data_IF_646471205822
#
_entry.id   IF_646471205822
#
_cell.length_a   1.000
_cell.length_b   1.000
_cell.length_c   1.000
_cell.angle_alpha   90.00
_cell.angle_beta   90.00
_cell.angle_gamma   90.00
#
_symmetry.space_group_name_H-M   'P 1'
#
loop_
_entity.id
_entity.type
_entity.pdbx_description
1 polymer ?
#
# COMPACT_ATOMS: atom_id res chain seq x y z
N UNK A 1 10.63 -19.19 53.19
CA UNK A 1 10.13 -19.22 51.64
C UNK A 1 9.76 -17.93 50.89
N UNK A 2 8.96 -16.88 51.18
CA UNK A 2 8.51 -15.61 50.64
C UNK A 2 9.96 -15.01 50.28
N UNK A 3 10.33 -14.95 51.42
CA UNK A 3 11.64 -14.37 50.94
C UNK A 3 13.02 -14.81 49.80
N UNK A 4 13.24 -16.20 49.57
CA UNK A 4 13.56 -16.28 48.82
C UNK A 4 12.99 -16.41 47.16
N UNK A 5 11.72 -16.56 47.37
CA UNK A 5 10.73 -15.95 45.98
C UNK A 5 10.92 -14.85 45.76
N UNK A 6 10.78 -13.74 46.78
CA UNK A 6 10.57 -12.30 46.62
C UNK A 6 12.36 -12.16 46.02
N UNK A 7 13.08 -12.57 46.45
CA UNK A 7 14.90 -12.35 46.14
C UNK A 7 14.68 -12.71 44.82
N UNK A 8 14.32 -13.89 44.41
CA UNK A 8 14.71 -14.21 42.72
C UNK A 8 13.62 -13.72 41.77
N UNK A 9 11.88 -13.59 42.35
CA UNK A 9 11.79 -12.52 41.25
C UNK A 9 12.18 -11.06 41.00
N UNK A 10 13.04 -10.74 42.43
CA UNK A 10 13.59 -9.01 42.01
C UNK A 10 15.19 -9.26 41.14
N UNK A 11 15.74 -10.47 40.95
CA UNK A 11 16.93 -10.84 40.33
C UNK A 11 16.46 -11.39 39.08
N UNK A 12 15.15 -11.53 38.68
CA UNK A 12 14.99 -12.36 37.41
C UNK A 12 14.00 -10.29 36.58
N UNK A 13 13.57 -10.35 37.32
CA UNK A 13 13.27 -8.53 37.25
C UNK A 13 14.57 -7.68 36.51
N UNK A 14 15.73 -8.07 37.48
CA UNK A 14 17.02 -6.99 37.32
C UNK A 14 17.63 -7.89 36.40
N UNK A 15 17.49 -8.76 35.98
CA UNK A 15 18.45 -9.33 34.89
C UNK A 15 17.81 -9.09 33.33
N UNK A 16 16.11 -8.98 33.37
CA UNK A 16 15.20 -8.65 32.23
C UNK A 16 15.39 -7.09 31.89
N UNK A 17 15.77 -6.14 33.25
CA UNK A 17 16.01 -4.67 32.91
C UNK A 17 17.20 -4.44 32.19
N UNK A 18 18.71 -5.40 32.97
CA UNK A 18 19.80 -5.04 32.89
C UNK A 18 20.21 -5.58 31.08
N UNK A 19 19.75 -6.83 30.51
CA UNK A 19 20.10 -7.02 29.28
C UNK A 19 19.14 -8.03 28.73
N UNK A 20 18.05 -8.79 29.27
CA UNK A 20 17.39 -9.94 29.19
C UNK A 20 16.07 -9.05 28.10
N UNK A 21 15.57 -7.57 27.91
CA UNK A 21 14.87 -7.13 27.24
C UNK A 21 15.47 -6.32 26.32
N UNK A 22 16.66 -6.01 25.95
CA UNK A 22 17.14 -5.17 25.41
C UNK A 22 17.36 -6.68 23.42
N UNK A 23 18.20 -7.33 24.23
CA UNK A 23 17.97 -8.60 23.56
C UNK A 23 17.11 -9.24 22.64
N UNK A 24 16.16 -9.60 23.30
CA UNK A 24 14.50 -9.72 23.45
C UNK A 24 14.07 -9.04 22.54
N UNK A 25 14.21 -7.22 22.59
CA UNK A 25 13.86 -6.72 21.67
C UNK A 25 14.27 -6.68 20.41
N UNK A 26 16.01 -6.62 19.88
CA UNK A 26 16.57 -7.13 18.81
C UNK A 26 15.89 -8.39 18.38
N UNK A 27 16.18 -9.30 18.77
CA UNK A 27 15.89 -10.79 18.04
C UNK A 27 14.52 -11.34 18.62
N UNK A 28 13.43 -11.02 19.21
CA UNK A 28 12.39 -11.55 19.67
C UNK A 28 11.16 -10.49 19.51
N UNK A 29 10.78 -9.48 19.03
CA UNK A 29 10.50 -8.04 18.23
C UNK A 29 8.50 -8.20 19.42
N UNK A 30 8.13 -9.31 18.63
CA UNK A 30 6.67 -9.48 19.57
C UNK A 30 6.73 -10.53 20.59
N UNK A 31 7.63 -10.94 21.20
CA UNK A 31 7.74 -11.71 22.75
C UNK A 31 7.87 -10.49 23.43
N UNK A 32 9.27 -9.16 22.99
CA UNK A 32 9.31 -8.04 23.69
C UNK A 32 7.75 -7.37 24.07
N UNK A 33 7.43 -7.08 22.62
CA UNK A 33 5.74 -6.33 22.89
C UNK A 33 5.34 -7.06 24.04
N UNK A 34 4.90 -8.54 24.14
CA UNK A 34 3.71 -8.96 24.54
C UNK A 34 3.91 -9.05 26.45
N UNK A 35 5.24 -9.13 26.48
CA UNK A 35 5.99 -9.36 28.02
C UNK A 35 5.97 -7.84 28.55
N UNK A 36 6.77 -7.20 27.82
CA UNK A 36 6.88 -5.52 28.81
C UNK A 36 6.08 -4.63 27.99
N UNK A 37 5.97 -4.39 26.24
CA UNK A 37 5.55 -3.36 25.78
C UNK A 37 3.88 -2.91 26.11
N UNK A 38 3.15 -4.09 26.05
CA UNK A 38 2.05 -4.53 26.14
C UNK A 38 1.43 -3.62 27.66
N UNK A 39 1.73 -4.62 28.59
CA UNK A 39 1.56 -4.03 30.18
C UNK A 39 1.93 -2.86 30.31
N UNK A 40 3.57 -1.75 30.42
CA UNK A 40 3.69 -0.69 30.64
C UNK A 40 2.84 -0.37 29.37
N UNK A 41 2.60 0.00 28.06
CA UNK A 41 1.24 0.95 27.55
C UNK A 41 -0.06 0.47 27.93
N UNK A 42 -0.70 -0.35 28.73
CA UNK A 42 -2.10 -1.01 29.30
C UNK A 42 -1.66 0.27 30.54
N UNK A 43 -0.68 -0.14 31.16
CA UNK A 43 -0.74 0.66 32.51
C UNK A 43 -0.63 2.10 32.05
N UNK A 44 -0.11 2.74 31.04
CA UNK A 44 0.07 3.90 30.85
C UNK A 44 -1.60 4.62 30.10
N UNK A 45 -2.35 3.96 29.36
CA UNK A 45 -3.56 3.82 29.06
C UNK A 45 -4.89 4.16 29.93
N UNK A 46 -4.69 3.41 30.83
CA UNK A 46 -5.90 3.12 32.08
C UNK A 46 -4.87 4.51 33.36
N UNK A 47 -3.96 4.64 33.62
CA UNK A 47 -3.73 5.83 33.96
C UNK A 47 -3.65 7.08 33.54
N UNK A 48 -3.72 7.35 33.16
CA UNK A 48 -3.59 8.48 32.23
C UNK A 48 -5.23 9.04 31.40
N UNK A 49 -6.04 8.23 31.03
CA UNK A 49 -7.15 8.01 30.02
C UNK A 49 -8.17 9.43 30.78
N UNK A 50 -8.46 9.35 32.08
CA UNK A 50 -9.24 10.54 32.65
C UNK A 50 -8.48 11.66 32.35
N UNK A 51 -7.00 11.89 32.77
CA UNK A 51 -6.69 13.63 32.33
C UNK A 51 -6.54 13.80 31.27
N UNK A 52 -6.27 12.81 30.09
CA UNK A 52 -5.73 13.06 29.13
C UNK A 52 -7.42 13.62 28.37
N UNK A 53 -8.73 12.65 28.76
CA UNK A 53 -10.02 12.81 28.15
C UNK A 53 -10.52 14.08 28.88
N UNK A 54 -9.66 14.41 29.63
CA UNK A 54 -10.49 16.16 30.44
C UNK A 54 -9.36 17.32 29.52
N UNK A 55 -8.14 17.45 29.59
CA UNK A 55 -7.17 18.08 28.70
C UNK A 55 -7.98 18.13 27.09
N UNK A 56 -8.76 17.43 26.71
CA UNK A 56 -9.03 17.28 25.44
C UNK A 56 -10.65 17.51 25.21
N UNK A 57 -11.13 18.14 25.64
CA UNK A 57 -12.42 18.06 26.03
C UNK A 57 -13.52 16.56 25.15
N UNK A 58 -13.00 16.19 26.11
CA UNK A 58 -14.10 14.26 25.55
C UNK A 58 -14.66 14.16 26.87
N UNK A 59 -14.43 15.29 27.96
CA UNK A 59 -15.28 14.58 29.12
C UNK A 59 -16.48 15.73 29.35
N UNK A 60 -18.04 15.44 29.36
CA UNK A 60 -19.06 16.02 29.49
C UNK A 60 -19.61 16.38 30.89
N UNK A 61 -19.80 17.75 31.23
CA UNK A 61 -20.24 18.23 32.46
C UNK A 61 -21.82 17.34 32.68
N UNK A 62 -21.95 16.75 33.98
CA UNK A 62 -23.21 16.41 34.23
C UNK A 62 -24.32 17.10 34.27
N UNK A 63 -25.41 17.30 33.99
CA UNK A 63 -26.63 18.48 34.84
C UNK A 63 -26.16 18.19 36.45
N UNK A 64 -26.36 19.07 36.78
CA UNK A 64 -26.46 19.06 38.46
C UNK A 64 -27.21 18.94 38.63
N UNK A 65 -27.21 17.79 40.21
CA UNK A 65 -28.63 17.42 40.44
C UNK A 65 -29.40 18.29 41.33
N UNK A 66 -30.67 18.57 40.90
CA UNK A 66 -31.55 19.40 41.57
C UNK A 66 -32.25 18.57 42.57
N UNK A 67 -32.19 19.19 43.68
CA UNK A 67 -32.66 19.08 45.24
C UNK A 67 -34.02 20.34 45.38
N UNK A 68 -34.91 19.69 45.74
CA UNK A 68 -35.77 20.57 46.33
C UNK A 68 -35.96 20.28 47.97
N UNK A 69 -36.09 21.52 48.29
CA UNK A 69 -35.60 21.71 49.59
C UNK A 69 -36.96 22.65 50.07
N UNK A 70 -38.09 22.17 50.76
CA UNK A 70 -39.70 22.48 50.81
C UNK A 70 -40.16 22.91 49.20
N UNK A 71 -40.22 24.56 48.70
CA UNK A 71 -40.62 25.16 47.64
C UNK A 71 -39.25 25.34 46.37
N UNK A 72 -37.88 25.47 47.15
CA UNK A 72 -36.89 25.97 46.31
C UNK A 72 -35.76 24.99 45.87
N UNK A 73 -35.82 25.57 44.48
CA UNK A 73 -34.90 24.04 43.81
C UNK A 73 -33.71 24.42 43.72
N UNK A 74 -33.11 24.03 44.73
CA UNK A 74 -31.29 23.62 44.79
C UNK A 74 -30.80 23.34 43.92
N UNK A 75 -30.14 24.19 43.09
CA UNK A 75 -28.85 23.71 42.10
C UNK A 75 -27.48 23.39 42.46
N UNK A 76 -27.26 22.40 43.24
CA UNK A 76 -26.10 22.09 43.37
C UNK A 76 -24.73 21.99 42.53
N UNK A 77 -23.90 22.42 42.86
CA UNK A 77 -22.30 22.69 42.09
C UNK A 77 -22.66 21.88 41.27
N UNK A 78 -21.95 22.29 39.20
CA UNK A 78 -21.88 21.46 38.80
C UNK A 78 -20.48 20.38 38.66
N UNK A 79 -21.31 19.58 38.26
CA UNK A 79 -20.08 17.80 38.84
C UNK A 79 -19.15 17.64 37.92
N UNK A 80 -18.49 17.21 38.56
CA UNK A 80 -16.76 17.15 38.11
C UNK A 80 -16.97 16.24 36.72
N UNK A 81 -16.49 17.01 35.58
CA UNK A 81 -16.74 16.19 34.42
C UNK A 81 -16.36 14.75 34.38
N UNK A 82 -16.97 14.28 33.64
CA UNK A 82 -17.36 12.45 33.55
C UNK A 82 -16.44 12.44 32.21
N UNK A 83 -15.16 11.66 32.15
CA UNK A 83 -14.29 11.47 30.83
C UNK A 83 -15.30 9.79 30.46
N UNK A 84 -15.23 9.78 28.70
CA UNK A 84 -15.67 8.70 28.52
C UNK A 84 -15.21 7.40 29.05
N UNK A 85 -16.33 6.16 28.76
CA UNK A 85 -15.81 5.12 29.42
C UNK A 85 -15.06 4.51 27.94
N UNK A 86 -13.85 3.70 28.46
CA UNK A 86 -13.09 3.08 27.70
C UNK A 86 -13.02 1.35 27.82
N UNK A 87 -13.22 0.12 27.14
CA UNK A 87 -12.62 -0.78 27.60
C UNK A 87 -11.37 -0.64 27.63
N UNK A 88 -11.02 -2.14 28.70
CA UNK A 88 -9.89 -2.49 28.62
C UNK A 88 -9.14 -3.04 27.26
N UNK A 89 -7.43 -2.26 27.10
CA UNK A 89 -6.53 -2.11 26.20
C UNK A 89 -6.45 -4.02 25.66
N UNK A 90 -7.06 -4.07 24.45
CA UNK A 90 -6.48 -5.28 23.66
C UNK A 90 -5.41 -5.33 22.98
N UNK A 91 -4.20 -6.42 23.29
CA UNK A 91 -3.06 -6.36 22.34
C UNK A 91 -3.35 -6.67 20.93
N UNK A 92 -1.87 -6.27 20.14
CA UNK A 92 -2.19 -6.36 18.61
C UNK A 92 -0.83 -6.71 18.64
N UNK A 93 -0.21 -7.31 17.00
CA UNK A 93 1.19 -7.74 17.56
C UNK A 93 2.00 -6.27 17.04
N UNK A 94 1.72 -5.40 16.93
CA UNK A 94 2.30 -4.30 16.73
C UNK A 94 1.56 -2.88 17.46
N UNK A 95 0.72 -3.44 18.58
CA UNK A 95 0.49 -2.44 19.50
C UNK A 95 -0.61 -2.66 20.46
N UNK A 96 -1.88 -1.73 20.43
CA UNK A 96 -3.08 -2.18 20.81
C UNK A 96 -4.18 -1.42 20.78
N UNK A 97 -5.27 -1.66 20.79
CA UNK A 97 -6.40 -1.24 20.93
C UNK A 97 -7.55 -1.21 21.93
N UNK A 98 -8.28 0.15 21.60
CA UNK A 98 -9.19 0.57 23.17
C UNK A 98 -10.27 1.06 22.47
N UNK A 99 -11.58 0.73 22.72
CA UNK A 99 -12.86 1.01 22.08
C UNK A 99 -13.28 2.01 23.32
N UNK A 100 -13.53 3.24 23.05
CA UNK A 100 -14.12 4.69 23.45
C UNK A 100 -16.34 4.58 23.41
N UNK A 101 -16.74 4.59 24.52
CA UNK A 101 -18.10 4.93 23.93
C UNK A 101 -18.06 6.55 24.36
N UNK A 102 -18.44 6.54 23.20
CA UNK A 102 -19.04 8.46 23.25
C UNK A 102 -19.96 9.15 23.59
N UNK A 103 -20.08 9.83 24.32
CA UNK A 103 -21.11 10.70 24.93
C UNK A 103 -21.98 10.77 23.96
N UNK A 104 -23.16 11.58 24.42
CA UNK A 104 -24.07 12.76 24.02
C UNK A 104 -23.53 13.54 23.18
N UNK A 105 -23.85 13.86 21.95
CA UNK A 105 -23.43 15.08 21.27
C UNK A 105 -21.86 15.42 20.83
N UNK A 106 -20.85 13.90 21.45
CA UNK A 106 -20.03 13.87 20.75
C UNK A 106 -19.55 12.86 18.98
N UNK A 107 -18.95 13.18 18.33
CA UNK A 107 -18.63 13.05 17.53
C UNK A 107 -17.20 12.41 17.09
N UNK A 108 -16.79 11.59 16.41
CA UNK A 108 -15.53 10.58 16.23
C UNK A 108 -14.51 12.17 16.42
N UNK A 109 -14.69 13.06 15.34
CA UNK A 109 -14.01 13.93 14.82
C UNK A 109 -13.11 15.08 16.21
N UNK A 110 -13.54 15.15 17.93
CA UNK A 110 -12.83 14.88 18.71
C UNK A 110 -11.89 14.28 18.93
N UNK A 111 -12.00 12.54 18.76
CA UNK A 111 -11.52 11.91 19.42
C UNK A 111 -9.66 11.99 18.43
N UNK A 112 -10.20 12.50 16.87
CA UNK A 112 -9.34 12.67 16.11
C UNK A 112 -8.33 13.78 16.27
N UNK A 113 -9.16 14.88 17.11
CA UNK A 113 -7.77 16.20 16.91
C UNK A 113 -7.36 15.96 18.70
N UNK A 114 -7.60 14.93 19.48
CA UNK A 114 -6.84 14.51 20.72
C UNK A 114 -5.53 13.25 20.23
N UNK A 115 -5.80 12.62 19.18
CA UNK A 115 -5.17 11.82 18.43
C UNK A 115 -3.53 11.73 19.15
N UNK A 116 -2.65 12.96 18.94
CA UNK A 116 -1.51 13.21 19.41
C UNK A 116 -1.11 13.49 20.71
N UNK A 117 -2.25 14.16 21.64
CA UNK A 117 -2.42 13.73 22.72
C UNK A 117 -2.39 12.32 23.07
N UNK A 118 -3.03 11.20 22.55
CA UNK A 118 -2.62 10.05 23.09
C UNK A 118 -1.51 9.39 22.73
N UNK A 119 -1.00 9.57 21.82
CA UNK A 119 0.61 9.45 21.30
C UNK A 119 1.48 9.36 22.04
N UNK A 120 1.80 10.91 22.80
CA UNK A 120 2.79 11.21 23.96
C UNK A 120 1.80 10.60 25.36
N UNK A 121 0.59 10.74 25.64
CA UNK A 121 0.82 10.14 26.96
C UNK A 121 0.93 8.81 26.93
N UNK A 122 0.55 8.04 25.73
CA UNK A 122 0.77 6.52 25.66
C UNK A 122 2.01 6.18 25.49
N UNK A 123 2.89 7.04 25.14
CA UNK A 123 4.63 7.07 24.62
C UNK A 123 4.29 5.90 24.00
N UNK A 124 3.44 5.98 22.22
CA UNK A 124 3.23 5.10 21.30
C UNK A 124 3.73 5.74 20.15
N UNK A 125 3.96 5.33 18.93
CA UNK A 125 4.54 5.72 17.94
C UNK A 125 3.28 6.54 16.82
N UNK A 126 1.52 5.97 17.10
CA UNK A 126 0.90 6.35 16.48
C UNK A 126 -0.81 6.21 17.03
N UNK A 127 -1.58 6.93 17.16
CA UNK A 127 -3.03 6.84 17.43
C UNK A 127 -3.82 7.17 16.66
N UNK A 128 -4.13 5.31 16.01
CA UNK A 128 -5.52 5.82 14.99
C UNK A 128 -6.65 5.64 15.61
N UNK A 129 -7.57 6.49 14.87
CA UNK A 129 -8.89 7.02 15.22
C UNK A 129 -10.20 6.25 14.39
N UNK A 130 -10.82 5.58 14.69
CA UNK A 130 -12.09 4.73 13.45
C UNK A 130 -13.04 4.95 14.24
N UNK A 131 -14.23 4.77 13.44
CA UNK A 131 -15.68 4.68 13.92
C UNK A 131 -16.67 3.41 13.61
N UNK A 132 -16.27 1.97 14.27
CA UNK A 132 -16.48 1.02 13.16
C UNK A 132 -18.33 1.19 13.36
N UNK A 133 -19.02 1.86 14.38
CA UNK A 133 -20.32 1.76 14.55
C UNK A 133 -20.83 2.92 14.94
N UNK A 134 -21.95 3.41 15.26
CA UNK A 134 -22.33 4.66 15.54
C UNK A 134 -22.00 5.13 17.23
N UNK A 135 -21.51 5.56 17.77
CA UNK A 135 -21.56 6.15 19.04
C UNK A 135 -20.48 5.44 19.80
N UNK A 136 -19.54 4.58 18.88
CA UNK A 136 -18.32 3.95 19.72
C UNK A 136 -17.03 4.66 18.89
N UNK A 137 -15.71 4.53 19.11
CA UNK A 137 -14.56 4.94 18.87
C UNK A 137 -13.77 3.79 18.83
N UNK A 138 -13.06 3.58 17.58
CA UNK A 138 -11.57 2.55 17.83
C UNK A 138 -10.88 3.21 18.07
N UNK A 139 -10.04 3.53 18.89
CA UNK A 139 -8.65 3.71 19.11
C UNK A 139 -7.31 3.03 19.00
N UNK A 140 -6.74 2.83 17.95
CA UNK A 140 -5.82 2.05 17.45
C UNK A 140 -3.87 2.59 17.56
N UNK A 141 -3.61 1.80 18.85
CA UNK A 141 -2.70 2.68 19.20
C UNK A 141 -1.14 1.37 18.91
N UNK A 142 -0.31 2.13 18.07
CA UNK A 142 0.68 1.48 17.47
C UNK A 142 2.27 2.14 18.29
N UNK A 143 3.01 0.86 18.85
CA UNK A 143 3.67 1.39 19.56
C UNK A 143 4.87 1.79 18.96
N UNK A 144 5.44 1.07 17.79
CA UNK A 144 6.79 0.86 17.20
C UNK A 144 6.27 1.33 15.37
N UNK A 145 6.93 2.05 14.77
CA UNK A 145 6.63 2.37 13.58
C UNK A 145 7.02 1.23 12.94
N UNK A 146 5.67 0.95 12.00
CA UNK A 146 5.55 -0.37 11.60
C UNK A 146 6.40 -0.34 10.07
N UNK A 147 6.56 0.34 9.64
CA UNK A 147 7.46 0.76 8.49
C UNK A 147 8.71 0.47 8.43
N UNK A 148 9.29 0.18 9.65
CA UNK A 148 10.56 -0.44 9.92
C UNK A 148 10.53 -1.82 9.62
N UNK A 149 9.71 -2.75 9.54
CA UNK A 149 9.30 -3.93 9.59
C UNK A 149 8.58 -4.71 8.88
N UNK A 150 8.67 -4.43 7.48
CA UNK A 150 7.34 -4.93 6.42
C UNK A 150 6.64 -6.21 6.53
N UNK A 151 7.55 -7.04 6.44
CA UNK A 151 7.93 -8.68 6.37
C UNK A 151 7.01 -9.01 7.76
N UNK A 152 6.20 -8.52 7.83
CA UNK A 152 5.42 -8.94 9.20
C UNK A 152 3.87 -8.87 9.12
N UNK A 153 3.83 -8.49 7.85
CA UNK A 153 2.44 -8.07 6.94
C UNK A 153 2.16 -9.47 6.68
N UNK A 154 0.82 -10.15 6.57
CA UNK A 154 0.40 -11.08 5.42
C UNK A 154 -1.01 -10.89 5.52
N UNK A 155 -1.23 -11.43 4.19
CA UNK A 155 -2.63 -11.38 3.26
C UNK A 155 -2.92 -12.43 2.37
N UNK A 156 -4.35 -13.14 2.73
CA UNK A 156 -4.51 -14.23 1.92
C UNK A 156 -4.12 -14.52 0.48
N UNK A 157 -4.03 -14.95 -0.28
CA UNK A 157 -3.84 -15.68 -1.32
C UNK A 157 -5.18 -15.11 -2.63
N UNK A 158 -5.19 -13.97 -2.93
CA UNK A 158 -5.72 -14.25 -4.12
C UNK A 158 -5.60 -14.02 -5.38
N UNK A 159 -6.44 -14.18 -6.75
CA UNK A 159 -5.62 -14.10 -8.02
C UNK A 159 -5.55 -12.56 -8.52
N UNK A 160 -4.32 -12.02 -8.96
CA UNK A 160 -4.07 -10.60 -9.50
C UNK A 160 -4.16 -9.90 -8.00
N UNK A 161 -3.64 -10.08 -7.08
CA UNK A 161 -3.38 -9.82 -5.98
C UNK A 161 -1.91 -9.79 -5.38
N UNK A 162 -0.77 -9.07 -5.01
CA UNK A 162 0.52 -8.93 -4.31
C UNK A 162 0.43 -8.14 -3.09
N UNK A 163 0.85 -9.00 -2.14
CA UNK A 163 1.19 -8.21 -1.17
C UNK A 163 2.70 -8.16 -1.13
N UNK A 164 3.12 -6.46 -1.45
CA UNK A 164 3.73 -5.17 -1.29
C UNK A 164 4.72 -4.76 -0.05
N UNK A 165 3.64 -4.98 0.98
CA UNK A 165 4.43 -5.01 2.18
C UNK A 165 3.60 -4.21 3.33
N UNK A 166 3.70 -3.00 3.68
CA UNK A 166 3.28 -3.09 5.17
C UNK A 166 2.47 -1.31 5.08
N UNK A 167 1.51 -1.55 5.81
CA UNK A 167 1.08 -0.08 5.76
C UNK A 167 1.27 0.48 6.96
N UNK A 168 1.27 1.82 7.10
CA UNK A 168 1.98 3.07 8.58
C UNK A 168 0.55 2.37 9.68
N UNK A 169 -0.23 2.02 9.05
CA UNK A 169 -1.58 1.49 10.48
C UNK A 169 -1.10 -0.53 10.84
N UNK A 170 0.46 -0.59 10.28
CA UNK A 170 0.63 -2.12 10.97
C UNK A 170 -0.36 -2.92 9.61
N UNK A 171 -1.26 -2.85 8.89
CA UNK A 171 -2.08 -3.55 8.11
C UNK A 171 -0.95 -4.15 7.16
N UNK A 172 -1.62 -5.10 6.04
CA UNK A 172 -0.95 -5.10 4.76
C UNK A 172 -1.06 -4.20 3.83
N UNK A 173 -0.07 -4.24 3.15
CA UNK A 173 -0.04 -3.36 1.85
C UNK A 173 -0.09 -4.06 0.62
N UNK A 174 -1.35 -4.08 0.13
CA UNK A 174 -2.04 -5.10 -0.64
C UNK A 174 -2.28 -4.67 -2.10
N UNK A 175 -1.73 -4.76 -3.54
CA UNK A 175 -2.01 -4.31 -4.48
C UNK A 175 -2.89 -5.60 -5.41
N UNK A 176 -4.29 -5.07 -5.45
CA UNK A 176 -5.58 -5.90 -5.87
C UNK A 176 -5.65 -5.46 -7.60
N UNK A 177 -5.36 -6.19 -8.26
CA UNK A 177 -5.34 -5.86 -9.74
C UNK A 177 -7.16 -5.61 -10.05
N UNK A 178 -7.62 -6.46 -9.64
CA UNK A 178 -8.75 -6.74 -9.52
C UNK A 178 -9.82 -5.86 -9.16
N UNK A 179 -8.99 -4.98 -8.41
CA UNK A 179 -9.83 -3.73 -7.32
C UNK A 179 -9.39 -2.83 -8.23
N UNK A 180 -8.20 -2.90 -8.54
CA UNK A 180 -7.59 -1.24 -9.37
C UNK A 180 -6.94 -1.56 -10.35
N UNK A 181 -7.32 -1.43 -11.64
CA UNK A 181 -7.02 -2.38 -12.80
C UNK A 181 -5.60 -1.47 -13.89
N UNK A 182 -5.50 -0.74 -12.71
CA UNK A 182 -3.99 0.03 -13.56
C UNK A 182 -2.96 0.90 -12.49
N UNK A 183 -2.25 0.75 -12.62
CA UNK A 183 -0.94 1.40 -11.20
C UNK A 183 -0.15 2.35 -11.72
N UNK A 184 0.50 3.64 -11.34
CA UNK A 184 1.49 4.43 -11.43
C UNK A 184 1.80 4.30 -10.56
N UNK A 185 3.05 3.86 -10.48
CA UNK A 185 4.56 4.20 -9.72
C UNK A 185 5.23 4.76 -10.17
N UNK A 186 5.49 6.15 -8.98
CA UNK A 186 6.77 6.91 -9.41
C UNK A 186 8.07 6.57 -8.11
N UNK A 187 9.39 7.08 -8.49
CA UNK A 187 9.99 7.35 -8.10
C UNK A 187 11.54 7.32 -8.14
N UNK A 188 12.28 8.03 -7.87
CA UNK A 188 13.64 8.47 -7.90
C UNK A 188 14.36 7.22 -7.30
N UNK A 189 15.42 6.81 -8.42
CA UNK A 189 16.85 6.09 -8.43
C UNK A 189 16.96 5.46 -6.73
N UNK A 190 17.11 4.87 -6.03
CA UNK A 190 17.25 4.14 -4.95
C UNK A 190 16.05 4.33 -4.10
N UNK A 191 14.86 4.77 -4.27
CA UNK A 191 13.63 5.00 -3.45
C UNK A 191 13.31 3.66 -3.00
N UNK A 192 13.38 2.54 -3.68
CA UNK A 192 12.58 1.78 -3.70
C UNK A 192 11.61 0.93 -5.02
N UNK A 193 11.69 1.74 -6.03
CA UNK A 193 10.66 1.46 -7.23
C UNK A 193 11.03 -0.12 -7.62
N UNK A 194 12.20 -0.17 -7.85
CA UNK A 194 12.48 -1.33 -8.71
C UNK A 194 12.14 -2.65 -7.84
N UNK A 195 12.52 -2.72 -6.41
CA UNK A 195 12.71 -3.65 -5.33
C UNK A 195 10.64 -4.13 -5.26
N UNK A 196 9.45 -2.70 -5.44
CA UNK A 196 8.45 -2.96 -5.33
C UNK A 196 7.76 -3.56 -6.46
N UNK A 197 8.57 -3.06 -7.89
CA UNK A 197 8.37 -4.11 -9.05
C UNK A 197 8.45 -5.62 -8.71
N UNK A 198 9.50 -5.82 -8.52
CA UNK A 198 10.25 -6.99 -7.93
C UNK A 198 9.44 -7.67 -7.24
N UNK A 199 8.83 -7.44 -6.05
CA UNK A 199 8.04 -7.59 -5.22
C UNK A 199 6.46 -8.17 -5.89
N UNK A 200 6.03 -7.42 -6.73
CA UNK A 200 4.59 -7.43 -7.31
C UNK A 200 4.98 -8.64 -8.46
N UNK A 201 5.63 -8.59 -9.43
CA UNK A 201 6.49 -9.72 -10.12
C UNK A 201 6.50 -11.34 -9.31
N UNK A 202 7.43 -11.40 -8.27
CA UNK A 202 7.53 -12.22 -7.00
C UNK A 202 6.17 -13.14 -6.68
N UNK A 203 5.35 -12.46 -6.20
CA UNK A 203 3.92 -12.49 -5.95
C UNK A 203 2.50 -12.97 -6.92
N UNK A 204 2.86 -12.26 -8.17
CA UNK A 204 2.21 -12.73 -9.45
C UNK A 204 2.88 -14.34 -10.26
N UNK A 205 3.80 -14.18 -9.58
CA UNK A 205 4.83 -15.39 -10.29
C UNK A 205 3.78 -16.58 -9.82
N UNK A 206 3.42 -16.80 -8.56
CA UNK A 206 3.03 -18.24 -8.40
C UNK A 206 1.56 -18.37 -8.79
N UNK A 207 1.17 -17.39 -9.71
CA UNK A 207 0.13 -17.27 -10.30
C UNK A 207 -0.95 -17.77 -11.63
N UNK A 208 -1.70 -17.56 -12.06
CA UNK A 208 -2.03 -18.42 -13.40
C UNK A 208 -2.10 -17.08 -14.24
N UNK A 209 -1.06 -16.16 -14.48
CA UNK A 209 -1.10 -14.81 -15.25
C UNK A 209 0.22 -14.77 -16.25
N UNK A 210 -0.51 -14.32 -17.45
CA UNK A 210 0.46 -13.72 -18.25
C UNK A 210 1.56 -12.13 -17.01
N UNK A 211 2.86 -12.71 -17.79
CA UNK A 211 3.28 -11.17 -16.90
C UNK A 211 4.77 -10.70 -18.21
N UNK A 212 4.09 -9.66 -19.05
CA UNK A 212 4.41 -8.83 -19.50
C UNK A 212 5.58 -7.76 -19.43
N UNK A 213 6.61 -7.78 -20.06
CA UNK A 213 7.71 -6.71 -19.40
C UNK A 213 7.93 -5.77 -20.50
N UNK A 214 7.71 -4.19 -19.89
CA UNK A 214 8.67 -3.50 -20.78
C UNK A 214 9.53 -2.88 -19.86
N UNK A 215 10.70 -2.87 -20.77
CA UNK A 215 12.07 -2.01 -19.70
C UNK A 215 13.28 -2.03 -21.06
N UNK A 216 12.79 -0.37 -21.56
CA UNK A 216 13.63 -0.43 -22.69
C UNK A 216 15.42 0.22 -22.25
N UNK A 217 15.16 0.19 -21.36
CA UNK A 217 16.61 0.41 -21.02
C UNK A 217 17.76 -1.17 -20.68
N UNK A 218 17.56 -1.86 -21.83
CA UNK A 218 18.02 -3.19 -22.41
C UNK A 218 17.83 -4.34 -21.14
N UNK A 219 16.83 -4.35 -20.59
CA UNK A 219 15.94 -5.29 -19.63
C UNK A 219 16.51 -5.14 -18.69
N UNK A 220 17.65 -4.50 -17.86
CA UNK A 220 18.38 -4.20 -16.56
C UNK A 220 17.44 -4.61 -15.64
N UNK A 221 16.60 -4.36 -15.42
CA UNK A 221 15.57 -4.86 -13.98
C UNK A 221 14.42 -5.62 -14.53
N UNK A 222 13.79 -6.06 -15.66
CA UNK A 222 12.78 -6.87 -15.42
C UNK A 222 13.64 -8.26 -15.93
N UNK A 223 14.33 -8.32 -17.04
CA UNK A 223 15.09 -9.72 -17.36
C UNK A 223 16.00 -10.30 -16.28
N UNK A 224 15.78 -10.12 -14.41
CA UNK A 224 15.38 -11.19 -13.46
C UNK A 224 14.40 -11.85 -13.75
N UNK A 225 13.36 -11.64 -14.39
CA UNK A 225 12.06 -12.41 -14.57
C UNK A 225 12.16 -13.10 -15.84
N UNK A 226 12.90 -12.72 -16.42
CA UNK A 226 13.03 -13.17 -17.89
C UNK A 226 12.11 -15.01 -18.23
N UNK A 227 12.89 -15.89 -17.25
CA UNK A 227 11.98 -17.56 -16.90
C UNK A 227 10.41 -17.17 -16.90
N UNK A 228 10.39 -16.64 -16.57
CA UNK A 228 8.54 -16.50 -15.58
C UNK A 228 8.23 -15.56 -16.45
N UNK A 229 8.23 -14.46 -17.31
CA UNK A 229 7.59 -13.34 -18.45
C UNK A 229 6.93 -13.81 -19.46
N UNK A 230 6.30 -13.91 -20.41
CA UNK A 230 5.44 -14.17 -21.10
C UNK A 230 6.18 -13.71 -22.56
N UNK A 231 6.67 -12.09 -22.48
CA UNK A 231 7.42 -11.21 -22.85
C UNK A 231 8.22 -10.62 -22.66
N UNK A 232 9.09 -9.96 -22.93
CA UNK A 232 10.19 -8.71 -22.45
C UNK A 232 10.36 -7.65 -23.52
N UNK A 233 10.12 -6.22 -23.73
CA UNK A 233 10.58 -5.70 -24.25
C UNK A 233 12.04 -4.76 -23.97
N UNK A 234 13.00 -5.07 -24.88
CA UNK A 234 14.26 -4.24 -24.10
C UNK A 234 14.55 -3.07 -25.21
N UNK A 235 13.76 -2.41 -26.22
CA UNK A 235 13.74 -1.35 -27.06
C UNK A 235 12.19 -0.82 -27.33
N UNK A 236 12.10 0.51 -27.47
CA UNK A 236 10.82 0.77 -27.77
C UNK A 236 9.75 -0.28 -29.14
N UNK A 237 10.40 -0.34 -30.21
CA UNK A 237 10.46 -0.79 -31.30
C UNK A 237 9.90 -2.30 -30.94
N UNK A 238 10.57 -3.03 -30.10
CA UNK A 238 9.85 -4.16 -29.32
C UNK A 238 8.40 -3.82 -28.76
N UNK A 239 8.45 -2.71 -27.75
CA UNK A 239 7.11 -2.24 -27.03
C UNK A 239 6.12 -2.29 -27.63
N UNK A 240 5.71 -1.61 -29.27
CA UNK A 240 5.19 -1.14 -29.89
C UNK A 240 4.21 -2.74 -30.57
N UNK A 241 5.42 -3.47 -31.13
CA UNK A 241 5.19 -4.79 -31.85
C UNK A 241 3.90 -5.34 -30.43
N UNK A 242 4.64 -5.87 -29.46
CA UNK A 242 4.01 -6.39 -27.81
C UNK A 242 2.68 -4.82 -27.66
N UNK A 243 2.40 -4.20 -27.28
CA UNK A 243 1.41 -3.34 -27.07
C UNK A 243 0.33 -3.07 -28.59
N UNK A 244 0.88 -3.59 -29.52
CA UNK A 244 -0.55 -3.87 -30.74
C UNK A 244 -0.63 -4.97 -30.93
N UNK A 245 -0.43 -6.19 -30.64
CA UNK A 245 -0.35 -7.87 -30.01
C UNK A 245 -1.29 -7.47 -29.05
N UNK A 246 -1.28 -7.16 -27.91
CA UNK A 246 -2.55 -7.05 -26.95
C UNK A 246 -3.40 -6.15 -26.99
N UNK A 247 -3.61 -4.75 -27.58
CA UNK A 247 -4.34 -4.56 -28.23
C UNK A 247 -5.25 -5.39 -29.37
N UNK A 248 -4.69 -6.34 -30.28
CA UNK A 248 -5.77 -7.28 -31.31
C UNK A 248 -6.32 -8.31 -30.10
N UNK A 249 -5.20 -8.67 -29.05
CA UNK A 249 -5.91 -9.66 -28.14
C UNK A 249 -7.11 -9.10 -27.02
N UNK A 250 -7.04 -7.84 -26.84
CA UNK A 250 -8.24 -7.30 -26.22
C UNK A 250 -9.18 -7.34 -26.75
N UNK A 251 -9.42 -7.15 -28.29
CA UNK A 251 -10.92 -7.17 -29.55
C UNK A 251 -11.08 -8.39 -29.31
N UNK A 252 -10.36 -9.38 -29.47
CA UNK A 252 -10.86 -10.71 -29.38
C UNK A 252 -11.27 -10.87 -28.48
N UNK A 253 -11.22 -10.82 -27.00
CA UNK A 253 -11.42 -11.04 -25.66
C UNK A 253 -12.89 -10.06 -25.59
N UNK A 254 -13.03 -9.36 -26.26
CA UNK A 254 -13.97 -8.07 -26.51
C UNK A 254 -15.59 -9.46 -27.01
N UNK A 255 -14.79 -9.71 -28.41
CA UNK A 255 -15.43 -10.28 -29.12
C UNK A 255 -16.59 -11.71 -29.15
N UNK A 256 -15.47 -12.78 -27.67
CA UNK A 256 -15.87 -13.80 -27.23
C UNK A 256 -16.76 -13.00 -25.43
N UNK A 257 -16.49 -12.21 -25.72
CA UNK A 257 -17.20 -12.03 -24.26
C UNK A 257 -18.56 -11.87 -24.94
N UNK A 258 -18.57 -10.66 -26.05
CA UNK A 258 -20.06 -10.40 -26.92
C UNK A 258 -20.73 -11.69 -27.28
N UNK A 259 -20.04 -12.49 -27.78
CA UNK A 259 -20.67 -13.51 -28.09
C UNK A 259 -21.20 -14.39 -27.16
N UNK A 260 -21.02 -14.60 -25.83
CA UNK A 260 -21.27 -15.23 -24.74
C UNK A 260 -22.47 -14.61 -24.23
N UNK A 261 -22.82 -13.27 -24.02
CA UNK A 261 -23.67 -11.97 -23.69
C UNK A 261 -22.64 -11.69 -22.19
N UNK A 262 -21.74 -11.35 -22.15
CA UNK A 262 -20.91 -11.95 -20.76
C UNK A 262 -20.28 -10.30 -20.91
N UNK A 263 -20.13 -9.70 -19.93
CA UNK A 263 -19.90 -7.81 -19.36
C UNK A 263 -18.19 -8.26 -19.46
N UNK A 264 -17.59 -9.37 -19.12
CA UNK A 264 -16.53 -8.96 -18.71
C UNK A 264 -15.43 -10.85 -18.80
N UNK A 265 -14.14 -10.99 -18.76
CA UNK A 265 -14.02 -12.04 -19.15
C UNK A 265 -14.40 -13.08 -17.82
N UNK A 266 -14.13 -12.17 -16.45
CA UNK A 266 -14.50 -12.83 -15.60
C UNK A 266 -15.84 -13.88 -15.25
N UNK A 267 -16.68 -13.33 -16.10
CA UNK A 267 -18.63 -13.99 -16.47
C UNK A 267 -18.51 -15.21 -17.31
N UNK A 268 -17.39 -14.99 -17.90
CA UNK A 268 -17.12 -16.97 -18.91
C UNK A 268 -16.80 -17.66 -18.22
N UNK A 269 -16.74 -18.48 -18.70
CA UNK A 269 -17.12 -20.54 -18.16
C UNK A 269 -14.96 -20.53 -17.89
N UNK A 270 -14.95 -21.31 -16.63
CA UNK A 270 -13.29 -21.03 -16.12
C UNK A 270 -12.72 -21.82 -17.07
N UNK A 271 -13.28 -22.73 -18.31
CA UNK A 271 -12.78 -23.43 -19.47
C UNK A 271 -12.53 -22.44 -20.72
N UNK A 272 -13.18 -21.12 -20.68
CA UNK A 272 -13.15 -20.61 -21.97
C UNK A 272 -13.16 -19.09 -21.54
N UNK A 273 -12.45 -18.80 -20.46
CA UNK A 273 -11.72 -17.89 -19.52
C UNK A 273 -9.93 -17.26 -20.00
N UNK A 274 -9.58 -16.22 -20.67
CA UNK A 274 -8.51 -15.99 -21.41
C UNK A 274 -7.57 -15.64 -20.03
N UNK A 275 -6.63 -16.04 -19.85
CA UNK A 275 -5.28 -16.11 -19.09
C UNK A 275 -5.45 -14.51 -19.03
N UNK A 276 -5.17 -14.04 -17.54
CA UNK A 276 -5.30 -12.56 -17.50
C UNK A 276 -3.93 -12.14 -17.80
N UNK A 277 -3.78 -10.90 -18.06
CA UNK A 277 -2.26 -10.25 -18.70
C UNK A 277 -1.81 -9.14 -17.51
N UNK A 278 -0.90 -9.09 -17.34
CA UNK A 278 -0.79 -7.98 -16.25
C UNK A 278 1.21 -7.59 -17.24
N UNK A 279 1.15 -6.26 -17.62
CA UNK A 279 1.81 -5.38 -18.68
C UNK A 279 2.81 -4.40 -17.39
N UNK A 280 4.18 -4.64 -16.63
CA UNK A 280 4.60 -4.04 -16.28
C UNK A 280 5.72 -3.00 -17.26
N UNK A 281 5.87 -1.76 -17.00
CA UNK A 281 6.33 -0.62 -17.17
C UNK A 281 7.39 -0.18 -16.43
N UNK A 282 8.41 -0.51 -16.77
CA UNK A 282 9.82 0.01 -15.68
C UNK A 282 9.61 1.55 -15.56
N UNK A 283 9.99 2.11 -17.07
CA UNK A 283 10.09 3.40 -17.25
C UNK A 283 9.60 3.98 -18.36
N UNK A 284 7.83 4.63 -17.69
CA UNK A 284 7.62 4.99 -18.90
C UNK A 284 8.51 6.20 -19.89
N UNK A 285 9.17 6.92 -19.19
CA UNK A 285 9.75 7.91 -19.87
C UNK A 285 10.43 7.43 -21.41
N UNK A 286 11.38 6.54 -21.14
CA UNK A 286 11.77 5.97 -22.29
C UNK A 286 10.77 5.24 -23.48
N UNK A 287 9.53 5.65 -23.11
CA UNK A 287 8.57 5.61 -24.30
C UNK A 287 7.86 6.29 -24.84
N UNK A 288 7.81 7.82 -24.17
CA UNK A 288 7.50 8.89 -24.74
C UNK A 288 8.97 10.08 -25.03
N UNK A 289 10.07 9.82 -24.58
CA UNK A 289 10.96 10.69 -25.19
C UNK A 289 11.39 10.07 -26.41
N UNK A 290 11.23 10.64 -27.34
CA UNK A 290 12.03 10.98 -28.75
C UNK A 290 13.61 11.44 -28.70
N UNK A 291 14.65 11.08 -29.34
CA UNK A 291 15.62 11.72 -29.96
C UNK A 291 15.77 12.99 -30.74
N UNK A 292 14.61 12.69 -31.42
CA UNK A 292 13.99 13.76 -32.46
C UNK A 292 14.22 13.32 -34.17
N UNK A 293 14.42 12.13 -34.24
CA UNK A 293 13.89 11.60 -35.44
C UNK A 293 12.71 11.18 -35.60
N UNK A 294 12.31 11.11 -37.37
CA UNK A 294 10.92 10.78 -37.35
C UNK A 294 10.52 9.34 -36.71
N UNK A 295 11.11 8.49 -37.32
CA UNK A 295 10.54 7.33 -36.13
C UNK A 295 10.60 6.81 -34.74
N UNK A 296 11.78 7.70 -34.01
CA UNK A 296 11.89 7.80 -32.94
C UNK A 296 10.25 8.36 -32.25
N UNK A 297 10.14 9.87 -33.23
CA UNK A 297 8.62 10.12 -32.82
C UNK A 297 7.41 9.30 -33.01
N UNK A 298 7.19 8.70 -33.84
CA UNK A 298 6.13 8.11 -34.79
C UNK A 298 6.25 6.72 -33.50
N UNK A 299 7.09 6.24 -33.06
CA UNK A 299 7.16 4.88 -32.28
C UNK A 299 7.04 5.41 -30.75
N UNK A 300 7.18 6.80 -30.39
CA UNK A 300 6.29 7.20 -29.09
C UNK A 300 5.42 7.83 -28.95
N UNK A 301 4.69 7.84 -30.21
CA UNK A 301 3.13 8.72 -30.50
C UNK A 301 2.50 6.81 -30.05
N UNK A 302 2.52 6.11 -30.93
CA UNK A 302 2.30 4.59 -30.99
C UNK A 302 2.24 4.18 -29.56
N UNK A 303 3.47 3.91 -29.05
CA UNK A 303 3.41 3.68 -27.81
C UNK A 303 2.33 4.48 -26.68
N UNK A 304 2.40 5.71 -26.91
CA UNK A 304 1.28 6.18 -25.54
C UNK A 304 -0.11 6.48 -26.33
N UNK A 305 -0.48 6.07 -27.68
CA UNK A 305 -1.78 5.30 -28.05
C UNK A 305 -2.40 4.09 -27.91
N UNK A 306 -1.16 2.80 -28.48
CA UNK A 306 -1.26 1.82 -27.57
C UNK A 306 -1.61 1.35 -25.61
N UNK A 307 -1.31 2.18 -25.12
CA UNK A 307 -1.27 1.98 -23.60
C UNK A 307 -2.73 2.77 -23.36
N UNK A 308 -2.74 4.01 -23.58
CA UNK A 308 -4.33 4.29 -23.66
C UNK A 308 -4.79 3.58 -23.35
N UNK A 309 -5.36 2.94 -24.93
CA UNK A 309 -6.24 2.23 -25.44
C UNK A 309 -6.33 1.00 -24.62
N UNK A 310 -5.25 0.44 -23.92
CA UNK A 310 -5.21 -0.65 -23.43
C UNK A 310 -5.77 -0.12 -21.54
N UNK A 311 -5.73 0.58 -21.07
CA UNK A 311 -5.86 1.21 -19.70
C UNK A 311 -7.45 1.85 -20.21
N UNK A 312 -8.23 1.80 -21.08
CA UNK A 312 -9.54 2.24 -21.18
C UNK A 312 -10.21 1.12 -21.17
N UNK A 313 -9.75 0.44 -21.98
CA UNK A 313 -10.59 -0.89 -22.11
C UNK A 313 -10.27 -2.02 -21.72
N UNK A 314 -9.21 -2.68 -20.99
CA UNK A 314 -8.40 -3.58 -20.94
C UNK A 314 -8.91 -4.25 -19.29
N UNK A 315 -9.26 -3.76 -18.48
CA UNK A 315 -9.67 -3.78 -17.35
C UNK A 315 -10.95 -5.13 -17.77
N UNK A 316 -11.81 -4.76 -17.80
CA UNK A 316 -13.02 -6.00 -18.23
C UNK A 316 -12.27 -7.03 -18.79
N UNK A 317 -11.41 -7.22 -19.54
CA UNK A 317 -10.97 -8.43 -19.74
C UNK A 317 -9.66 -8.39 -20.00
N UNK A 318 -9.32 -8.53 -18.52
CA UNK A 318 -8.14 -9.24 -17.43
C UNK A 318 -6.74 -8.41 -18.34
N UNK A 319 -6.75 -7.23 -19.11
CA UNK A 319 -5.62 -6.96 -19.48
C UNK A 319 -5.06 -5.47 -18.27
N UNK A 320 -4.57 -5.45 -17.43
CA UNK A 320 -4.03 -4.71 -16.44
C UNK A 320 -2.98 -3.97 -16.59
N UNK A 321 -2.14 -2.94 -16.16
CA UNK A 321 -1.23 -2.04 -16.80
C UNK A 321 -0.57 -1.59 -15.29
N UNK A 322 0.81 -1.59 -14.60
CA UNK A 322 1.71 -1.56 -14.11
C UNK A 322 2.73 -0.49 -14.70
N UNK A 323 2.46 0.70 -14.46
CA UNK A 323 3.42 1.61 -14.80
C UNK A 323 4.57 1.96 -13.86
N UNK A 324 5.67 2.09 -14.33
CA UNK A 324 6.63 3.30 -13.56
C UNK A 324 7.57 4.01 -13.69
N UNK A 325 7.98 5.02 -13.15
CA UNK A 325 8.72 6.32 -13.67
C UNK A 325 9.32 6.66 -12.81
N UNK A 326 10.60 6.74 -13.25
CA UNK A 326 11.78 7.69 -12.18
C UNK A 326 11.07 9.60 -12.29
N UNK A 327 10.72 10.06 -13.38
CA UNK A 327 10.26 11.33 -13.88
C UNK A 327 9.24 11.28 -14.65
N UNK A 328 7.72 11.04 -13.80
CA UNK A 328 6.67 11.40 -14.44
C UNK A 328 6.20 12.72 -14.71
N UNK A 329 5.88 13.41 -15.39
CA UNK A 329 6.04 15.19 -15.75
C UNK A 329 4.71 14.94 -17.05
N UNK A 330 4.06 16.41 -16.88
CA UNK A 330 3.53 16.74 -18.43
C UNK A 330 4.54 17.13 -19.28
N UNK A 331 5.88 17.46 -19.10
CA UNK A 331 6.62 17.75 -19.97
C UNK A 331 6.83 16.41 -20.72
N UNK A 332 6.81 14.95 -20.46
CA UNK A 332 6.92 13.95 -21.58
C UNK A 332 5.06 14.32 -22.38
N UNK A 333 4.18 15.17 -22.55
CA UNK A 333 3.31 15.30 -23.36
C UNK A 333 1.94 15.21 -22.93
N UNK A 334 0.82 15.39 -23.37
CA UNK A 334 -0.27 15.35 -23.31
C UNK A 334 -0.37 13.58 -23.20
N UNK A 335 -0.40 12.74 -24.07
CA UNK A 335 -0.38 11.23 -23.76
C UNK A 335 -0.19 10.75 -22.62
N UNK A 336 1.17 11.16 -21.88
CA UNK A 336 1.05 10.75 -20.25
C UNK A 336 0.00 11.12 -19.12
N UNK A 337 -0.17 12.14 -19.79
CA UNK A 337 -1.27 13.02 -18.38
C UNK A 337 -2.59 12.05 -18.96
N UNK A 338 -3.12 11.91 -20.17
CA UNK A 338 -4.40 11.00 -20.36
C UNK A 338 -4.36 9.85 -20.07
N UNK A 339 -2.78 9.35 -20.26
CA UNK A 339 -2.64 7.88 -19.64
C UNK A 339 -2.80 7.96 -18.06
N UNK A 340 -2.37 8.67 -17.27
CA UNK A 340 -2.07 8.88 -16.28
C UNK A 340 -3.67 9.25 -15.66
N UNK A 341 -4.35 9.81 -16.04
CA UNK A 341 -6.27 9.49 -15.40
C UNK A 341 -7.24 8.26 -15.49
N UNK A 342 -6.26 7.39 -16.21
CA UNK A 342 -6.67 5.50 -16.43
C UNK A 342 -6.13 5.11 -15.51
N UNK A 343 -4.88 5.59 -14.70
CA UNK A 343 -4.46 4.45 -13.97
C UNK A 343 -4.59 5.16 -12.39
N UNK A 344 -5.73 4.09 -12.09
CA UNK A 344 -6.38 4.23 -10.70
C UNK A 344 -5.43 4.68 -9.33
N UNK A 345 -4.43 3.72 -9.70
CA UNK A 345 -3.99 3.79 -8.37
C UNK A 345 -2.43 3.65 -8.40
N UNK A 346 -2.33 4.63 -7.48
CA UNK A 346 -1.24 5.75 -7.10
C UNK A 346 -0.11 5.19 -6.65
N UNK A 347 0.95 5.36 -5.79
CA UNK A 347 2.61 4.71 -5.56
C UNK A 347 3.24 5.62 -5.96
N UNK A 348 3.70 6.23 -5.15
CA UNK A 348 4.84 7.26 -4.81
C UNK A 348 5.97 6.98 -4.07
N UNK A 349 6.85 6.50 -3.95
CA UNK A 349 8.05 6.79 -3.58
C UNK A 349 8.51 8.17 -2.87
N UNK A 350 9.99 8.26 -2.79
CA UNK A 350 10.81 9.33 -2.89
C UNK A 350 11.25 9.75 -4.05
N UNK A 351 10.71 11.25 -4.47
CA UNK A 351 10.88 11.71 -5.77
C UNK A 351 12.24 12.95 -6.02
N UNK A 352 12.78 13.57 -6.42
CA UNK A 352 13.56 14.51 -7.01
C UNK A 352 13.24 15.76 -6.68
N UNK A 353 12.16 15.83 -8.04
CA UNK A 353 11.08 16.78 -8.47
C UNK A 353 9.98 17.13 -7.78
N UNK A 354 9.46 17.85 -7.43
CA UNK A 354 7.70 18.30 -7.31
C UNK A 354 7.11 18.12 -8.16
N UNK A 355 7.39 18.31 -9.00
CA UNK A 355 6.80 17.77 -10.38
C UNK A 355 5.75 16.62 -10.62
N UNK A 356 6.84 15.76 -10.61
CA UNK A 356 6.66 14.02 -10.29
C UNK A 356 5.83 13.64 -9.29
N UNK A 357 5.63 14.17 -8.45
CA UNK A 357 4.95 13.87 -7.21
C UNK A 357 3.32 15.01 -7.30
N UNK A 358 3.07 15.52 -7.82
CA UNK A 358 2.24 16.32 -8.29
C UNK A 358 1.57 15.93 -9.03
N UNK A 359 1.80 15.07 -9.94
CA UNK A 359 1.99 14.13 -11.07
C UNK A 359 1.37 12.71 -10.74
N UNK A 360 1.63 12.29 -9.66
CA UNK A 360 1.36 11.25 -8.90
C UNK A 360 0.24 10.99 -8.20
N UNK A 361 0.14 12.15 -7.56
CA UNK A 361 -0.95 12.33 -6.46
C UNK A 361 -1.84 13.39 -6.43
N UNK A 362 -1.44 14.54 -7.53
CA UNK A 362 -1.56 15.78 -7.44
C UNK A 362 -3.47 15.88 -7.46
N UNK A 363 -4.19 15.13 -8.25
CA UNK A 363 -5.73 14.81 -8.34
C UNK A 363 -6.26 14.16 -6.91
N UNK A 364 -5.42 13.66 -6.37
CA UNK A 364 -6.18 12.30 -5.17
C UNK A 364 -6.04 13.46 -3.45
N UNK A 365 -5.06 14.05 -3.56
CA UNK A 365 -4.60 15.10 -2.39
C UNK A 365 -3.21 15.73 -2.20
N UNK A 366 -3.31 17.01 -1.66
CA UNK A 366 -2.29 18.03 -2.15
C UNK A 366 -1.45 17.48 -0.83
N UNK A 367 -1.98 16.89 0.40
CA UNK A 367 -1.23 16.46 1.74
C UNK A 367 -0.14 15.30 1.08
N UNK A 368 -1.02 14.48 0.67
CA UNK A 368 -0.55 12.98 -0.26
C UNK A 368 0.92 13.87 -0.87
N UNK A 369 0.73 14.85 -2.12
CA UNK A 369 2.30 15.25 -2.14
C UNK A 369 2.83 15.61 -1.55
N UNK A 370 2.58 16.55 -0.52
CA UNK A 370 3.61 17.15 0.32
C UNK A 370 4.61 15.91 0.99
N UNK A 371 3.47 14.90 1.72
CA UNK A 371 4.40 13.68 2.49
C UNK A 371 5.26 13.03 1.55
N UNK A 372 5.13 12.55 0.27
CA UNK A 372 5.88 12.01 -0.52
C UNK A 372 6.89 12.52 -1.06
N UNK A 373 7.06 14.73 -0.68
CA UNK A 373 8.26 14.86 -1.00
C UNK A 373 8.89 14.89 0.57
N UNK A 374 8.41 14.79 1.27
CA UNK A 374 9.19 14.73 3.12
C UNK A 374 10.11 13.57 2.78
N UNK A 375 9.35 12.14 2.31
CA UNK A 375 10.24 10.86 2.28
C UNK A 375 11.74 10.99 2.45
N UNK A 376 12.65 10.48 2.76
CA UNK A 376 13.89 11.04 3.35
C UNK A 376 14.72 9.87 2.04
N UNK A 377 15.73 9.90 2.33
CA UNK A 377 17.16 9.18 1.31
C UNK A 377 17.06 8.04 2.26
N UNK A 378 16.95 7.72 3.83
CA UNK A 378 16.73 6.80 4.63
C UNK A 378 15.72 6.08 4.66
N UNK A 379 14.84 6.05 4.26
CA UNK A 379 13.33 5.70 4.18
C UNK A 379 13.05 5.36 3.00
N UNK A 380 14.52 4.44 2.49
CA UNK A 380 14.26 3.33 1.42
C UNK A 380 12.66 2.34 1.59
N UNK A 381 12.45 2.18 0.34
CA UNK A 381 11.10 1.45 0.38
C UNK A 381 9.65 2.13 1.08
N UNK A 382 10.07 3.15 1.52
CA UNK A 382 8.76 4.39 2.11
C UNK A 382 8.04 4.53 0.85
N UNK A 383 6.97 4.89 0.74
CA UNK A 383 5.95 5.12 -0.59
C UNK A 383 5.06 6.22 0.64
N UNK A 384 4.04 6.98 -0.13
CA UNK A 384 2.91 7.41 0.05
C UNK A 384 1.67 6.47 -1.34
N UNK A 385 0.81 5.85 -1.11
CA UNK A 385 -0.04 5.33 -1.93
C UNK A 385 -1.66 5.34 -1.65
N UNK A 386 -2.43 5.08 -2.73
CA UNK A 386 -4.01 5.15 -2.85
C UNK A 386 -4.02 4.06 -1.75
N UNK A 387 -5.22 4.60 -0.62
CA UNK A 387 -5.44 3.15 0.34
C UNK A 387 -7.13 2.74 -0.14
N UNK A 388 -7.55 2.08 0.23
CA UNK A 388 -8.88 1.18 -0.57
C UNK A 388 -9.75 2.07 -0.08
N UNK A 389 -10.37 2.71 0.98
CA UNK A 389 -11.15 3.27 0.74
C UNK A 389 -11.07 5.05 0.15
N UNK A 390 -10.18 5.13 -0.58
CA UNK A 390 -9.99 6.09 -1.43
C UNK A 390 -9.48 7.50 -0.92
N UNK A 391 -8.98 7.09 0.01
CA UNK A 391 -8.37 7.90 1.28
C UNK A 391 -6.13 7.70 0.74
N UNK A 392 -5.77 8.37 1.41
CA UNK A 392 -3.86 7.64 1.15
C UNK A 392 -3.46 7.20 1.92
N UNK A 393 -2.36 6.44 2.33
CA UNK A 393 -1.42 5.97 3.74
C UNK A 393 -0.12 6.06 3.12
N UNK A 394 1.22 6.18 4.28
CA UNK A 394 2.03 5.90 4.03
C UNK A 394 2.14 4.24 4.25
N UNK A 395 3.51 3.82 3.42
CA UNK A 395 3.75 2.29 3.22
C UNK A 395 4.76 2.30 3.09
N UNK A 396 5.28 0.81 3.49
CA UNK A 396 6.87 0.39 3.14
C UNK A 396 7.21 -1.10 2.25
N UNK A 397 7.34 -0.84 0.90
CA UNK A 397 7.43 -2.45 -0.06
C UNK A 397 8.36 -3.47 1.19
N UNK A 398 8.17 -4.28 0.97
CA UNK A 398 9.24 -5.90 1.29
C UNK A 398 10.14 -5.31 0.42
N UNK A 399 11.69 -5.45 1.17
CA UNK A 399 12.81 -5.74 0.61
C UNK A 399 12.80 -7.50 -0.78
N UNK A 400 12.81 -7.61 -1.40
CA UNK A 400 13.24 -8.18 -2.49
C UNK A 400 14.30 -8.26 -3.25
N UNK A 401 15.12 -9.53 -3.00
CA UNK A 401 16.55 -9.42 -3.56
C UNK A 401 17.21 -9.57 -4.88
N UNK A 402 17.70 -9.70 -5.38
CA UNK A 402 18.03 -9.91 -6.89
C UNK A 402 18.06 -11.73 -6.64
N UNK A 403 18.92 -12.34 -6.01
CA UNK A 403 18.50 -13.50 -5.69
C UNK A 403 17.28 -14.38 -5.27
N UNK A 404 16.39 -13.50 -4.53
CA UNK A 404 15.08 -13.84 -4.54
C UNK A 404 13.98 -13.69 -5.95
N UNK A 405 14.48 -12.57 -6.61
CA UNK A 405 13.42 -12.34 -7.73
C UNK A 405 14.07 -13.33 -8.93
N UNK A 406 14.93 -14.07 -8.82
CA UNK A 406 15.86 -14.69 -10.07
C UNK A 406 15.35 -16.28 -9.18
N UNK A 407 15.66 -16.78 -8.52
CA UNK A 407 14.70 -17.88 -7.78
C UNK A 407 13.28 -18.07 -7.76
N UNK A 408 12.61 -17.08 -7.63
CA UNK A 408 10.88 -16.33 -8.14
C UNK A 408 10.93 -17.10 -9.29
N UNK A 409 11.21 -16.50 -10.47
CA UNK A 409 11.25 -16.73 -11.89
C UNK A 409 11.59 -18.06 -12.08
N UNK A 410 12.59 -18.30 -11.50
CA UNK A 410 13.22 -19.98 -12.16
C UNK A 410 12.05 -20.69 -11.38
N UNK A 411 11.72 -20.80 -10.28
CA UNK A 411 10.57 -21.64 -9.70
C UNK A 411 9.03 -21.67 -10.26
N UNK A 412 9.34 -20.89 -11.21
CA UNK A 412 7.66 -20.77 -11.60
C UNK A 412 7.60 -20.38 -13.03
N UNK A 413 9.25 -20.90 -13.64
CA UNK A 413 8.83 -20.62 -15.34
C UNK A 413 8.02 -21.35 -16.00
N UNK A 414 7.79 -22.73 -15.67
CA UNK A 414 6.73 -23.65 -16.03
C UNK A 414 5.28 -23.31 -16.27
N UNK A 415 5.05 -21.67 -15.58
CA UNK A 415 4.15 -21.22 -15.48
C UNK A 415 3.74 -19.96 -16.43
N UNK A 416 4.65 -19.42 -17.24
CA UNK A 416 4.92 -18.99 -18.02
C UNK A 416 3.72 -19.18 -19.29
N UNK A 417 2.34 -18.36 -19.30
CA UNK A 417 2.12 -18.84 -20.68
C UNK A 417 2.41 -18.26 -21.69
N UNK A 418 2.30 -19.15 -22.61
CA UNK A 418 2.88 -18.59 -24.56
C UNK A 418 1.69 -17.81 -24.95
N UNK A 419 2.35 -16.82 -25.51
CA UNK A 419 1.53 -15.60 -26.21
C UNK A 419 1.77 -15.57 -27.52
N UNK A 420 1.36 -16.12 -28.39
CA UNK A 420 1.58 -16.57 -29.88
C UNK A 420 1.73 -15.38 -30.99
N UNK A 421 0.33 -14.75 -30.21
CA UNK A 421 0.48 -13.51 -30.86
C UNK A 421 2.09 -12.24 -31.04
N UNK A 422 2.48 -12.24 -29.77
CA UNK A 422 3.41 -11.58 -29.14
C UNK A 422 4.64 -12.09 -29.86
N UNK A 423 4.76 -13.78 -29.76
CA UNK A 423 5.65 -13.90 -30.15
C UNK A 423 6.13 -13.81 -31.38
N UNK A 424 5.50 -13.99 -32.00
CA UNK A 424 5.17 -13.75 -33.88
C UNK A 424 5.38 -12.00 -34.20
N UNK A 425 4.58 -11.44 -33.55
CA UNK A 425 5.23 -9.87 -34.14
C UNK A 425 7.44 -9.63 -33.34
N UNK A 426 7.09 -10.49 -32.53
CA UNK A 426 8.89 -10.06 -32.13
C UNK A 426 9.78 -10.67 -32.77
N UNK A 427 9.52 -11.94 -33.60
CA UNK A 427 10.19 -12.60 -34.53
C UNK A 427 9.97 -11.73 -36.13
N UNK A 428 8.84 -11.12 -36.03
CA UNK A 428 8.80 -10.56 -37.30
C UNK A 428 9.87 -9.62 -37.68
N UNK A 429 9.76 -8.27 -36.27
CA UNK A 429 10.73 -7.36 -36.16
C UNK A 429 12.70 -8.30 -36.15
N UNK A 430 12.83 -9.08 -35.42
CA UNK A 430 14.17 -9.57 -35.93
C UNK A 430 14.79 -9.86 -37.65
N UNK A 431 13.38 -10.25 -38.18
CA UNK A 431 13.79 -10.54 -39.59
C UNK A 431 13.78 -9.29 -40.33
N UNK A 432 13.03 -8.13 -39.60
CA UNK A 432 13.17 -6.71 -40.91
C UNK A 432 14.58 -6.06 -40.64
N UNK A 433 15.20 -6.42 -39.59
CA UNK A 433 16.81 -6.32 -39.31
C UNK A 433 17.94 -7.01 -39.81
N UNK A 434 17.60 -7.95 -41.05
CA UNK A 434 18.58 -8.49 -41.77
C UNK A 434 18.30 -8.20 -43.49
#
# INVERSE_FOLDING_TARGET
>A
MSALITLALGLIVLAWVLGGGDLLRRHCPAWHWYLTGYPATTCRVLFTWRKVAMLNDLSVSRRPPRGLLGDLVVKGDPLRPVAPRISFPRPTRLGLTVVARLHAGQTPATYLKAADAFVHAWKVHAVRVTSPERGLVLLTATATDPLLRPGLATAPAALLSALIGALESGGAWVMDLRLIPHWLIAGATRSGKSTLLARLITQLAPQPVALVGIDCKGGMELGLFANRLSALATCRREAVAILTALVVDMQDRMNECRIAAARSIWELPDKLRPVPVVVIVDEIAELYLSDGTRESRAEAEQCSVLLLRLAQLGAALGLHLVVAGQRVGSDLGPGVTALRAQLGGRICHRVNDPGTAEMTLGDLNKDAVTVAQSITAQERGVAVCTGPDGGWSRARSHLTTTEEAIAAAQRHSALAPDMPAIRRALVALEGDDK
#
